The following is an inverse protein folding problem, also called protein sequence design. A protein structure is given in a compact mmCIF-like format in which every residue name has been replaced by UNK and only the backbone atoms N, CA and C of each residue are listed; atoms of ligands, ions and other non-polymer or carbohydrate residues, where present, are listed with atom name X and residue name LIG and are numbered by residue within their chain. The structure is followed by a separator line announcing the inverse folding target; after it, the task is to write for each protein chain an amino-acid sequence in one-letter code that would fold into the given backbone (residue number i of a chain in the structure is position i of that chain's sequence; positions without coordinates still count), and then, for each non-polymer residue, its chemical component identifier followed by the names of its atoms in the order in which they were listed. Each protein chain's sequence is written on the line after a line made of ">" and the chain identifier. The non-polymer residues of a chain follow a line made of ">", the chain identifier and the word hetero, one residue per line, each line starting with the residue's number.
data_IF_187994060746
#
_entry.id   IF_187994060746
#
_cell.length_a   1.000
_cell.length_b   1.000
_cell.length_c   1.000
_cell.angle_alpha   90.00
_cell.angle_beta   90.00
_cell.angle_gamma   90.00
#
_symmetry.space_group_name_H-M   'P 1'
#
loop_
_entity.id
_entity.type
_entity.pdbx_description
1 polymer ?
#
# COMPACT_ATOMS: atom_id res chain seq x y z
N UNK A 1 -14.82 -0.83 7.38
CA UNK A 1 -14.37 -0.36 6.24
C UNK A 1 -12.86 -1.34 6.85
N UNK A 2 -12.28 -2.02 6.02
CA UNK A 2 -11.42 -2.71 5.72
C UNK A 2 -10.20 -2.59 5.63
N UNK A 3 -8.58 -2.84 6.15
CA UNK A 3 -7.59 -2.79 5.55
C UNK A 3 -6.96 -3.43 4.73
N UNK A 4 -6.47 -3.18 3.68
CA UNK A 4 -6.11 -4.84 2.93
C UNK A 4 -4.46 -4.18 2.16
N UNK A 5 -3.50 -4.87 1.76
CA UNK A 5 -2.53 -5.27 0.82
C UNK A 5 -3.22 -5.09 -0.43
N UNK A 6 -2.93 -4.42 -0.97
CA UNK A 6 -3.78 -4.17 -2.15
C UNK A 6 -2.83 -3.44 -3.14
N UNK A 7 -2.87 -3.53 -4.72
CA UNK A 7 -2.50 -2.56 -5.62
C UNK A 7 -3.36 -1.50 -5.88
N UNK A 8 -2.87 -0.58 -5.96
CA UNK A 8 -2.88 0.74 -6.10
C UNK A 8 -2.41 1.90 -7.17
N UNK A 9 -2.49 3.08 -7.15
CA UNK A 9 -1.61 3.89 -8.55
C UNK A 9 -0.28 4.66 -7.58
N UNK A 10 0.40 3.79 -6.85
CA UNK A 10 1.83 4.22 -6.63
C UNK A 10 2.22 5.17 -5.63
N UNK A 11 1.55 6.29 -5.02
CA UNK A 11 1.44 6.98 -3.93
C UNK A 11 2.46 6.87 -3.27
N UNK A 12 2.57 5.41 -2.31
CA UNK A 12 3.23 4.99 -1.36
C UNK A 12 4.81 4.28 -2.15
N UNK A 13 4.07 3.33 -2.39
CA UNK A 13 4.19 2.03 -3.22
C UNK A 13 3.30 1.11 -4.07
N UNK A 14 3.77 0.65 -5.64
CA UNK A 14 2.69 -0.16 -6.30
C UNK A 14 1.48 -1.25 -5.38
N UNK A 15 2.18 -1.76 -4.05
CA UNK A 15 1.41 -2.44 -3.57
C UNK A 15 1.68 -2.12 -1.70
N UNK A 16 0.25 -1.32 -1.14
CA UNK A 16 0.14 -0.56 -0.44
C UNK A 16 -1.10 -1.14 0.92
N UNK A 17 -1.27 -1.01 1.70
CA UNK A 17 -2.50 -1.13 2.79
C UNK A 17 -2.96 0.29 3.25
N UNK A 18 -3.88 0.32 2.66
CA UNK A 18 -5.01 1.75 2.69
C UNK A 18 -6.42 1.33 2.98
N UNK A 19 -7.40 2.11 3.46
CA UNK A 19 -8.78 1.18 3.55
C UNK A 19 -9.62 1.30 2.83
N UNK A 20 -10.34 0.60 2.73
CA UNK A 20 -10.78 -0.48 1.03
C UNK A 20 -11.95 0.24 1.77
N UNK A 21 -13.31 0.39 0.80
CA UNK A 21 -14.39 0.44 -0.02
C UNK A 21 -14.69 -1.32 -0.46
N UNK A 22 -15.00 -2.23 -0.08
CA UNK A 22 -15.63 -3.59 -0.69
C UNK A 22 -17.04 -3.62 -1.12
N UNK A 23 -17.46 -3.82 -2.69
CA UNK A 23 -18.06 -4.22 -3.25
C UNK A 23 -18.59 -5.47 -3.83
N UNK A 24 -19.33 -6.17 -4.63
CA UNK A 24 -19.30 -7.40 -4.84
C UNK A 24 -18.47 -7.99 -5.93
N UNK A 25 -17.43 -6.94 -6.36
CA UNK A 25 -16.69 -7.41 -6.93
C UNK A 25 -14.93 -7.40 -6.71
N UNK A 26 -15.32 -7.18 -5.86
CA UNK A 26 -13.71 -6.84 -4.75
C UNK A 26 -13.51 -5.23 -3.87
N UNK A 27 -12.52 -5.11 -4.46
CA UNK A 27 -12.49 -3.51 -3.72
C UNK A 27 -13.24 -2.55 -4.88
N UNK A 28 -14.20 -2.07 -3.89
CA UNK A 28 -14.82 -0.91 -5.19
C UNK A 28 -14.34 0.67 -4.76
N UNK A 29 -13.71 0.58 -3.71
CA UNK A 29 -13.21 1.84 -3.79
C UNK A 29 -11.46 2.18 -2.76
N UNK A 30 -10.84 2.83 -3.25
CA UNK A 30 -9.62 2.75 -2.35
C UNK A 30 -9.88 4.57 -1.53
N UNK A 31 -9.37 3.96 -0.08
CA UNK A 31 -9.75 5.77 0.78
C UNK A 31 -8.41 6.47 1.02
N UNK A 32 -7.89 7.39 1.24
CA UNK A 32 -6.60 8.05 1.73
C UNK A 32 -6.87 7.45 3.21
N UNK A 33 -5.23 7.36 3.33
CA UNK A 33 -4.74 6.68 4.60
C UNK A 33 -5.48 8.07 6.02
N UNK A 34 -5.73 9.53 5.12
CA UNK A 34 -6.07 10.51 5.92
C UNK A 34 -4.83 10.74 6.63
N UNK A 35 -5.38 12.33 7.37
CA UNK A 35 -4.26 13.06 7.44
C UNK A 35 -3.11 12.47 9.23
N UNK A 36 -2.00 12.38 8.58
CA UNK A 36 -0.94 11.43 9.86
C UNK A 36 -0.76 12.22 10.74
N UNK A 37 -0.48 12.45 11.76
CA UNK A 37 0.66 13.09 13.02
C UNK A 37 1.95 12.37 12.37
N UNK A 38 2.99 13.89 12.88
CA UNK A 38 4.35 13.90 12.24
C UNK A 38 5.14 12.80 12.70
N UNK A 39 4.76 12.07 13.68
CA UNK A 39 5.51 10.63 14.17
C UNK A 39 4.96 9.79 13.20
N UNK A 40 3.62 9.46 12.67
CA UNK A 40 2.76 8.64 11.65
C UNK A 40 3.55 8.79 9.99
N UNK A 41 3.98 9.80 9.93
CA UNK A 41 4.55 10.26 8.68
C UNK A 41 5.68 10.02 8.34
N UNK A 42 6.24 10.73 9.76
CA UNK A 42 7.85 9.69 9.53
C UNK A 42 7.70 8.39 9.53
N UNK A 43 7.12 7.40 10.11
CA UNK A 43 7.00 6.64 10.05
C UNK A 43 6.91 5.58 8.87
N UNK A 44 6.12 6.34 8.27
CA UNK A 44 5.55 6.41 6.72
C UNK A 44 6.84 6.07 5.59
N UNK A 45 7.46 7.39 5.80
CA UNK A 45 8.61 7.90 4.96
C UNK A 45 9.87 6.77 5.56
N UNK A 46 9.86 6.72 6.67
CA UNK A 46 11.26 5.59 7.43
C UNK A 46 10.89 4.24 6.17
N UNK A 47 9.57 3.56 6.13
CA UNK A 47 9.51 2.40 5.42
C UNK A 47 9.50 2.04 3.96
N UNK A 48 9.45 3.24 3.58
CA UNK A 48 9.26 3.00 2.02
C UNK A 48 10.33 2.40 1.28
N UNK A 49 11.44 2.39 1.41
CA UNK A 49 12.46 2.18 0.96
C UNK A 49 12.55 0.42 1.00
N UNK A 50 12.05 -0.02 2.55
CA UNK A 50 11.89 -1.75 2.66
C UNK A 50 11.14 -2.16 1.80
N UNK A 51 9.45 -1.77 1.64
CA UNK A 51 8.51 -1.85 1.05
C UNK A 51 8.42 -2.10 -0.23
N UNK A 52 9.34 -1.35 -1.02
CA UNK A 52 9.58 -1.24 -2.27
C UNK A 52 10.58 -2.33 -2.93
N UNK A 53 11.43 -2.65 -2.25
CA UNK A 53 12.58 -3.64 -2.23
C UNK A 53 11.53 -5.19 -2.18
N UNK A 54 11.10 -5.22 -1.07
CA UNK A 54 10.39 -6.68 -0.99
C UNK A 54 9.38 -7.03 -1.76
N UNK A 55 8.65 -5.73 -2.21
CA UNK A 55 7.98 -5.83 -3.78
C UNK A 55 8.25 -5.99 -5.13
N UNK A 56 9.79 -5.47 -5.46
CA UNK A 56 10.90 -5.50 -6.72
C UNK A 56 11.19 -6.84 -6.12
N UNK A 57 11.22 -7.75 -5.04
CA UNK A 57 12.35 -9.04 -4.69
C UNK A 57 11.02 -10.14 -5.31
N UNK A 58 9.81 -10.14 -5.05
CA UNK A 58 8.48 -11.01 -5.66
C UNK A 58 8.14 -11.09 -6.84
N UNK A 59 8.53 -9.47 -7.08
CA UNK A 59 8.45 -9.80 -8.69
C UNK A 59 9.50 -10.13 -9.77
N UNK A 60 11.03 -9.91 -8.84
CA UNK A 60 11.98 -10.72 -9.50
C UNK A 60 11.91 -12.09 -9.58
N UNK A 61 11.46 -12.93 -8.49
CA UNK A 61 11.48 -14.15 -8.23
C UNK A 61 10.09 -14.76 -9.58
N UNK A 62 9.30 -14.23 -9.67
CA UNK A 62 8.79 -14.95 -10.81
C UNK A 62 9.17 -14.50 -12.46
N UNK A 63 10.01 -13.55 -12.54
CA UNK A 63 10.21 -13.50 -13.91
C UNK A 63 11.96 -14.55 -13.63
N UNK A 64 12.75 -15.61 -13.09
CA UNK A 64 13.35 -16.43 -12.76
C UNK A 64 12.59 -17.70 -13.71
#
# INVERSE_FOLDING_TARGET
>A
VECAYVEGEGEHARFFSQPLLLGKNGVAERRPIGTLSAYEQQALSGMLDTLKKDIAQGEEFVKQ
#
